data_IF_460920019422
#
_entry.id   IF_460920019422
#
_cell.length_a   1.000
_cell.length_b   1.000
_cell.length_c   1.000
_cell.angle_alpha   90.00
_cell.angle_beta   90.00
_cell.angle_gamma   90.00
#
_symmetry.space_group_name_H-M   'P 1'
#
loop_
_entity.id
_entity.type
_entity.pdbx_description
1 polymer ?
#
# COMPACT_ATOMS: atom_id res chain seq x y z
N UNK A 1 -10.11 -5.35 -7.70
CA UNK A 1 -8.62 -4.39 -8.02
C UNK A 1 -8.54 -3.16 -8.68
N UNK A 2 -8.94 -1.96 -8.46
CA UNK A 2 -9.00 -0.30 -8.95
C UNK A 2 -7.53 -0.34 -9.41
N UNK A 3 -7.04 -0.87 -10.31
CA UNK A 3 -5.54 -0.37 -11.07
C UNK A 3 -5.95 1.06 -11.45
N UNK A 4 -5.84 2.43 -10.96
CA UNK A 4 -5.75 3.32 -11.48
C UNK A 4 -5.07 3.50 -13.24
N UNK A 5 -5.88 3.55 -14.14
CA UNK A 5 -5.09 3.33 -15.63
C UNK A 5 -3.85 4.71 -15.56
N UNK A 6 -3.13 5.19 -16.16
CA UNK A 6 -2.16 6.02 -16.25
C UNK A 6 -3.32 7.19 -16.81
N UNK A 7 -4.04 6.66 -17.77
CA UNK A 7 -4.77 7.73 -18.71
C UNK A 7 -6.23 8.40 -17.44
N UNK A 8 -5.87 7.82 -16.55
CA UNK A 8 -7.14 8.47 -15.12
C UNK A 8 -6.00 9.46 -14.59
N UNK A 9 -5.09 9.83 -14.49
CA UNK A 9 -3.93 10.25 -13.82
C UNK A 9 -3.53 11.89 -14.91
N UNK A 10 -4.26 11.63 -16.17
CA UNK A 10 -3.57 12.93 -16.78
C UNK A 10 -5.04 14.02 -16.65
N UNK A 11 -3.67 15.42 -16.39
CA UNK A 11 -4.44 16.41 -16.50
C UNK A 11 -4.45 16.96 -17.96
N UNK A 12 -5.53 17.19 -18.38
CA UNK A 12 -5.41 17.70 -19.87
C UNK A 12 -5.32 19.59 -19.72
N UNK A 13 -4.23 19.49 -20.34
CA UNK A 13 -3.63 21.10 -20.27
C UNK A 13 -3.51 21.53 -21.63
N UNK A 14 -3.52 20.77 -22.58
CA UNK A 14 -2.78 20.53 -24.01
C UNK A 14 -3.56 19.99 -25.12
N UNK A 15 -3.78 20.62 -26.28
CA UNK A 15 -4.14 19.37 -27.37
C UNK A 15 -3.20 18.17 -27.78
N UNK A 16 -2.07 18.80 -27.16
CA UNK A 16 -1.23 17.02 -27.46
C UNK A 16 -1.21 16.38 -27.08
N UNK A 17 -2.13 16.42 -25.47
CA UNK A 17 -2.56 15.48 -24.20
C UNK A 17 -3.88 14.86 -24.89
N UNK A 18 -5.12 15.45 -25.59
CA UNK A 18 -5.94 15.48 -26.39
C UNK A 18 -5.71 14.09 -27.10
N UNK A 19 -4.96 14.49 -28.34
CA UNK A 19 -4.40 13.76 -29.15
C UNK A 19 -3.46 12.27 -28.53
N UNK A 20 -2.94 12.23 -27.36
CA UNK A 20 -2.64 11.02 -26.79
C UNK A 20 -3.61 10.51 -26.29
N UNK A 21 -4.15 11.02 -26.06
CA UNK A 21 -5.42 10.17 -25.27
C UNK A 21 -6.69 9.24 -26.46
N UNK A 22 -6.67 10.28 -27.33
CA UNK A 22 -7.47 9.43 -28.48
C UNK A 22 -6.89 8.43 -28.94
N UNK A 23 -5.53 8.75 -29.47
CA UNK A 23 -4.57 7.04 -29.52
C UNK A 23 -4.72 6.15 -28.38
N UNK A 24 -4.74 6.62 -27.26
CA UNK A 24 -4.69 5.30 -26.30
C UNK A 24 -5.90 4.86 -26.00
N UNK A 25 -7.12 5.37 -26.47
CA UNK A 25 -8.84 4.90 -26.77
C UNK A 25 -8.92 4.35 -27.90
N UNK A 26 -8.56 4.52 -29.51
CA UNK A 26 -8.54 3.97 -30.26
C UNK A 26 -7.40 2.79 -30.62
N UNK A 27 -6.50 2.43 -29.45
CA UNK A 27 -5.49 1.44 -29.48
C UNK A 27 -6.14 0.00 -28.85
N UNK A 28 -7.44 0.83 -28.45
CA UNK A 28 -7.75 -0.46 -27.16
C UNK A 28 -8.79 -1.30 -28.19
N UNK A 29 -9.28 -1.07 -29.62
CA UNK A 29 -10.43 -2.28 -29.96
C UNK A 29 -10.35 -3.31 -30.87
N UNK A 30 -8.78 -4.31 -30.00
CA UNK A 30 -8.50 -5.12 -30.21
C UNK A 30 -7.76 -6.06 -29.52
N UNK A 31 -8.15 -6.04 -28.36
CA UNK A 31 -7.72 -7.25 -27.21
C UNK A 31 -8.22 -7.48 -26.42
N UNK A 32 -9.29 -8.89 -26.22
CA UNK A 32 -9.82 -9.31 -25.16
C UNK A 32 -8.53 -9.67 -24.21
N UNK A 33 -8.12 -8.81 -23.65
CA UNK A 33 -7.75 -8.86 -22.24
C UNK A 33 -8.31 -8.76 -20.81
N UNK A 34 -8.05 -10.33 -20.13
CA UNK A 34 -9.16 -9.83 -18.85
C UNK A 34 -8.53 -9.00 -18.29
N UNK A 35 -9.73 -8.50 -17.52
CA UNK A 35 -9.94 -7.36 -17.13
C UNK A 35 -8.93 -6.67 -15.43
N UNK A 36 -8.65 -7.90 -15.18
CA UNK A 36 -7.72 -7.94 -14.19
C UNK A 36 -6.43 -7.99 -14.22
N UNK A 37 -5.52 -8.33 -15.65
CA UNK A 37 -4.17 -8.11 -15.85
C UNK A 37 -3.77 -6.47 -15.30
N UNK A 38 -2.65 -6.91 -14.48
CA UNK A 38 -1.71 -5.24 -13.98
C UNK A 38 -0.99 -5.12 -15.59
N UNK A 39 -0.45 -3.56 -16.02
CA UNK A 39 0.01 -3.31 -16.76
C UNK A 39 1.68 -4.34 -16.70
N UNK A 40 1.82 -4.65 -17.84
CA UNK A 40 3.26 -5.45 -18.48
C UNK A 40 5.07 -4.62 -17.26
N UNK A 41 4.79 -3.74 -16.90
CA UNK A 41 5.71 -2.71 -16.31
C UNK A 41 4.94 -3.17 -14.98
N UNK A 42 4.30 -2.87 -14.31
CA UNK A 42 3.46 -3.30 -12.74
C UNK A 42 3.63 -4.90 -12.58
N UNK A 43 3.38 -5.49 -13.45
CA UNK A 43 3.42 -6.89 -13.65
C UNK A 43 5.33 -7.51 -13.13
N UNK A 44 6.01 -6.69 -13.34
CA UNK A 44 7.49 -6.94 -13.53
C UNK A 44 8.27 -6.55 -12.44
N UNK A 45 7.20 -5.08 -11.43
CA UNK A 45 7.68 -4.87 -10.51
C UNK A 45 7.29 -5.70 -9.48
N UNK A 46 5.82 -6.12 -9.05
CA UNK A 46 5.25 -7.03 -8.26
C UNK A 46 6.30 -8.14 -7.62
N UNK A 47 6.76 -8.91 -8.94
CA UNK A 47 7.65 -9.54 -9.38
C UNK A 47 9.32 -9.90 -8.51
N UNK A 48 9.62 -8.09 -8.41
CA UNK A 48 11.00 -8.18 -7.61
C UNK A 48 10.57 -7.71 -6.48
N UNK A 49 9.55 -7.85 -5.91
CA UNK A 49 9.15 -7.13 -4.71
C UNK A 49 10.01 -8.13 -3.65
N UNK A 50 10.44 -7.42 -2.35
CA UNK A 50 10.69 -8.11 -1.18
C UNK A 50 11.03 -7.36 0.00
N UNK A 51 10.30 -6.86 0.70
CA UNK A 51 9.77 -5.81 1.75
C UNK A 51 8.61 -5.07 1.07
N UNK A 52 7.14 -5.35 2.22
CA UNK A 52 5.95 -4.53 2.26
C UNK A 52 6.22 -3.99 3.38
N UNK A 53 6.45 -2.43 3.12
CA UNK A 53 6.02 -1.32 4.05
C UNK A 53 4.41 -1.12 4.70
N UNK A 54 3.91 -1.41 5.73
CA UNK A 54 2.81 -1.00 5.72
C UNK A 54 2.37 0.27 7.36
N UNK A 55 1.34 0.87 7.18
CA UNK A 55 1.27 1.64 8.17
C UNK A 55 0.10 0.99 8.78
N UNK A 56 -0.47 1.78 9.64
CA UNK A 56 -1.64 1.38 10.72
C UNK A 56 -2.43 1.31 11.21
N UNK A 57 -2.68 3.07 11.30
CA UNK A 57 -4.38 3.60 11.19
C UNK A 57 -4.94 3.67 10.27
N UNK A 58 -5.95 3.66 10.03
CA UNK A 58 -6.94 3.58 8.40
C UNK A 58 -6.34 2.28 7.35
N UNK A 59 -5.27 0.96 7.78
CA UNK A 59 -4.74 0.44 7.12
C UNK A 59 -4.76 -1.12 7.55
N UNK A 60 -4.41 -1.10 8.59
CA UNK A 60 -4.11 -2.21 9.75
C UNK A 60 -5.66 -2.20 10.72
N UNK A 61 -6.18 -1.06 10.53
CA UNK A 61 -7.29 -0.94 10.82
C UNK A 61 -8.71 0.01 10.23
N UNK A 62 -9.22 0.26 10.76
CA UNK A 62 -10.24 0.57 10.06
C UNK A 62 -10.53 2.65 10.50
N UNK A 63 -9.05 2.75 10.95
CA UNK A 63 -9.30 4.39 11.38
C UNK A 63 -9.97 4.90 12.49
N UNK A 64 -10.39 3.77 13.36
CA UNK A 64 -11.60 4.02 14.48
C UNK A 64 -11.03 3.99 15.80
N UNK A 65 -10.70 4.53 17.02
CA UNK A 65 -10.95 4.33 18.24
C UNK A 65 -11.55 4.62 19.11
N UNK A 66 -11.81 3.59 19.98
CA UNK A 66 -12.41 3.20 21.63
C UNK A 66 -11.73 3.72 22.14
N UNK A 67 -12.19 5.26 22.75
CA UNK A 67 -12.25 5.42 24.11
C UNK A 67 -12.54 5.57 25.53
N UNK A 68 -11.49 4.89 26.72
CA UNK A 68 -12.53 5.04 27.64
C UNK A 68 -12.21 6.07 28.77
N UNK A 69 -13.22 6.54 29.55
CA UNK A 69 -13.35 6.99 30.75
C UNK A 69 -12.11 7.65 31.19
N UNK A 70 -11.10 6.61 31.11
CA UNK A 70 -10.08 6.78 32.07
C UNK A 70 -8.34 6.91 30.97
N UNK A 71 -9.14 7.53 29.79
CA UNK A 71 -8.19 8.03 27.56
C UNK A 71 -7.27 6.43 27.68
N UNK A 72 -7.82 5.53 28.07
CA UNK A 72 -7.21 4.80 27.41
C UNK A 72 -8.05 4.29 26.14
N UNK A 73 -7.33 3.83 25.19
CA UNK A 73 -7.44 3.35 23.81
C UNK A 73 -6.93 1.94 22.98
N UNK A 74 -8.36 1.55 22.52
CA UNK A 74 -8.47 -0.15 21.98
C UNK A 74 -8.97 0.27 20.37
N UNK A 75 -8.36 -0.20 19.20
CA UNK A 75 -8.62 -0.65 17.87
C UNK A 75 -8.45 -2.12 17.65
N UNK A 76 -9.64 -2.10 16.60
CA UNK A 76 -9.69 -3.46 15.96
C UNK A 76 -8.98 -4.06 15.11
N UNK A 77 -8.09 -4.58 15.10
CA UNK A 77 -7.31 -5.36 14.14
C UNK A 77 -8.24 -6.28 13.26
N UNK A 78 -8.03 -6.67 12.28
CA UNK A 78 -8.31 -7.89 11.35
C UNK A 78 -7.61 -9.37 11.53
N UNK A 79 -7.72 -10.70 11.88
CA UNK A 79 -6.92 -11.64 12.00
C UNK A 79 -6.51 -11.81 10.27
N UNK A 80 -7.12 -11.57 9.21
CA UNK A 80 -6.89 -12.01 8.13
C UNK A 80 -5.68 -11.57 7.11
N UNK A 81 -4.95 -10.66 8.16
CA UNK A 81 -3.72 -9.66 7.80
C UNK A 81 -2.27 -10.47 8.56
N UNK A 82 -2.96 -11.39 9.49
CA UNK A 82 -1.83 -12.31 9.99
C UNK A 82 -1.67 -13.24 9.13
N UNK A 83 -2.49 -13.54 8.09
CA UNK A 83 -2.44 -14.26 7.30
C UNK A 83 -1.67 -13.87 5.85
N UNK A 84 -1.58 -13.16 5.66
CA UNK A 84 -1.11 -12.37 4.56
C UNK A 84 0.22 -12.02 4.68
N UNK A 85 0.59 -11.70 6.39
CA UNK A 85 1.96 -11.67 6.64
C UNK A 85 2.69 -12.78 6.31
N UNK A 86 1.94 -13.87 6.59
CA UNK A 86 2.68 -15.69 6.34
C UNK A 86 2.97 -15.94 5.19
N UNK A 87 2.07 -15.96 4.53
CA UNK A 87 1.75 -15.39 2.65
C UNK A 87 3.31 -14.92 2.20
N UNK A 88 3.07 -13.58 2.62
CA UNK A 88 4.50 -12.40 1.53
C UNK A 88 5.49 -13.52 2.11
N UNK A 89 5.85 -13.67 3.77
CA UNK A 89 6.98 -14.29 4.30
C UNK A 89 7.44 -15.71 3.40
N UNK A 90 6.44 -16.38 3.06
CA UNK A 90 6.63 -17.58 2.58
C UNK A 90 7.29 -17.81 1.23
N UNK A 91 6.85 -16.48 0.03
CA UNK A 91 7.52 -15.67 -0.97
C UNK A 91 8.72 -15.06 -0.60
N UNK A 92 8.98 -14.86 0.65
CA UNK A 92 10.50 -14.50 1.04
C UNK A 92 10.36 -13.30 1.37
N UNK A 93 9.33 -12.54 1.21
CA UNK A 93 8.58 -11.13 1.12
C UNK A 93 9.07 -10.53 2.40
N UNK A 94 9.67 -9.62 3.02
CA UNK A 94 9.89 -9.12 4.63
C UNK A 94 8.66 -7.70 4.32
N UNK A 95 7.91 -8.08 6.13
CA UNK A 95 6.83 -6.95 6.30
C UNK A 95 7.34 -6.43 7.56
N UNK A 96 7.29 -4.96 7.35
CA UNK A 96 7.35 -3.81 8.48
C UNK A 96 6.34 -2.99 8.48
N UNK A 97 5.91 -3.15 9.85
CA UNK A 97 4.74 -1.72 10.43
C UNK A 97 5.70 -0.40 10.50
N UNK A 98 5.10 0.82 10.08
CA UNK A 98 5.56 1.85 9.95
C UNK A 98 4.44 2.78 9.90
N UNK A 99 4.56 3.59 11.16
CA UNK A 99 3.15 4.41 11.62
C UNK A 99 3.67 5.67 12.16
N UNK A 100 2.97 6.48 12.46
CA UNK A 100 3.21 8.23 13.49
C UNK A 100 2.47 7.79 14.37
N UNK A 101 1.79 6.68 15.24
CA UNK A 101 1.30 6.44 16.40
C UNK A 101 2.07 5.97 17.34
N UNK A 102 2.22 6.37 18.72
CA UNK A 102 2.88 6.07 19.48
C UNK A 102 2.13 4.85 20.70
N UNK A 103 1.06 4.67 20.70
CA UNK A 103 0.11 3.74 21.38
C UNK A 103 0.74 2.36 21.37
N UNK A 104 1.13 1.78 22.58
CA UNK A 104 1.89 0.41 22.55
C UNK A 104 0.81 -0.73 22.24
N UNK A 105 -0.49 -0.53 21.76
CA UNK A 105 -1.49 -1.34 20.59
C UNK A 105 -0.78 -1.92 19.80
N UNK A 106 -0.03 -1.20 18.90
CA UNK A 106 0.76 -1.23 17.65
C UNK A 106 1.49 -1.86 18.16
N UNK A 107 2.98 -1.74 19.09
CA UNK A 107 3.94 -2.38 18.87
C UNK A 107 3.31 -4.32 19.37
N UNK A 108 2.43 -4.42 20.43
CA UNK A 108 1.59 -5.70 20.69
C UNK A 108 1.10 -6.14 19.38
N UNK A 109 0.50 -5.54 18.71
CA UNK A 109 0.02 -6.30 17.30
C UNK A 109 1.13 -6.45 16.47
N UNK A 110 2.23 -5.69 16.18
CA UNK A 110 3.41 -6.15 15.34
C UNK A 110 3.96 -7.26 15.98
N UNK A 111 4.32 -7.24 17.32
CA UNK A 111 5.06 -8.55 18.13
C UNK A 111 4.03 -10.16 17.72
N UNK A 112 2.90 -10.13 17.88
CA UNK A 112 1.55 -11.08 17.59
C UNK A 112 2.04 -11.31 16.43
N UNK A 113 2.52 -10.50 15.17
CA UNK A 113 2.57 -11.21 13.83
C UNK A 113 3.79 -11.33 13.85
N UNK A 114 4.99 -10.97 14.28
CA UNK A 114 6.32 -10.99 14.15
C UNK A 114 6.81 -10.44 12.99
N UNK A 115 6.60 -8.64 13.50
CA UNK A 115 7.19 -7.96 12.16
C UNK A 115 7.78 -6.98 12.48
N UNK A 116 8.51 -6.12 12.12
CA UNK A 116 9.27 -5.20 12.78
C UNK A 116 8.42 -4.30 13.26
N UNK A 117 8.49 -3.11 13.82
CA UNK A 117 7.41 -1.74 13.96
C UNK A 117 8.83 -0.84 14.05
N UNK A 118 8.16 0.49 13.26
CA UNK A 118 8.54 1.81 13.54
C UNK A 118 7.54 2.79 13.97
N UNK A 119 7.55 2.75 15.21
CA UNK A 119 6.39 3.70 15.60
C UNK A 119 6.73 5.07 15.96
N UNK A 120 5.66 6.17 15.94
CA UNK A 120 5.62 7.43 16.50
C UNK A 120 6.76 8.05 15.41
N UNK A 121 6.64 7.53 14.23
CA UNK A 121 7.27 8.41 12.92
C UNK A 121 6.50 9.81 12.36
N UNK A 122 6.81 10.97 12.31
CA UNK A 122 6.11 11.57 11.32
C UNK A 122 6.00 12.27 9.95
N UNK A 123 7.15 11.63 9.39
CA UNK A 123 7.95 11.77 8.47
C UNK A 123 8.35 10.53 7.71
N UNK A 124 7.55 9.81 7.38
CA UNK A 124 7.48 8.27 6.96
C UNK A 124 8.35 8.51 6.03
N UNK A 125 8.47 9.33 5.38
CA UNK A 125 8.96 9.28 3.76
C UNK A 125 10.93 9.42 4.52
N UNK A 126 11.16 9.78 5.36
CA UNK A 126 12.54 9.88 5.70
C UNK A 126 13.17 8.67 6.00
N UNK A 127 12.19 7.52 6.23
CA UNK A 127 13.26 6.76 7.22
C UNK A 127 13.08 5.74 5.92
N UNK A 128 12.19 5.35 5.18
CA UNK A 128 11.85 4.34 3.97
C UNK A 128 13.21 4.00 3.37
N UNK A 129 14.72 4.91 3.30
CA UNK A 129 15.52 4.76 2.91
C UNK A 129 16.39 3.58 3.86
N UNK A 130 16.20 4.47 5.28
CA UNK A 130 16.80 3.20 6.29
C UNK A 130 16.29 2.34 6.59
N UNK A 131 15.30 2.19 6.17
CA UNK A 131 14.29 0.52 6.47
C UNK A 131 14.77 -0.30 5.18
N UNK A 132 14.87 0.25 4.18
CA UNK A 132 15.51 -0.23 2.51
C UNK A 132 16.32 -0.66 2.89
N UNK A 133 17.87 0.53 3.60
CA UNK A 133 18.97 -0.36 3.44
C UNK A 133 19.39 -1.21 4.69
N UNK A 134 18.63 -1.31 5.80
CA UNK A 134 18.63 -2.48 6.93
C UNK A 134 17.88 -3.83 6.70
N UNK A 135 16.99 -3.50 5.88
CA UNK A 135 16.83 -4.91 4.78
C UNK A 135 17.60 -5.68 3.81
N UNK A 136 18.12 -4.72 3.64
CA UNK A 136 19.25 -5.25 2.28
C UNK A 136 18.48 -5.22 0.74
N UNK A 137 17.52 -3.97 0.64
CA UNK A 137 16.57 -3.92 -0.68
C UNK A 137 16.99 -2.33 -0.89
N UNK A 138 16.30 -1.95 -2.01
CA UNK A 138 15.95 -1.18 -2.75
C UNK A 138 14.64 -0.54 -3.05
N UNK A 139 14.75 0.75 -2.34
CA UNK A 139 13.04 1.50 -2.67
C UNK A 139 12.22 0.48 -4.17
N UNK A 140 13.00 0.51 -5.02
CA UNK A 140 11.64 0.13 -6.13
C UNK A 140 11.55 -1.59 -6.10
N UNK A 141 11.96 -2.09 -4.92
CA UNK A 141 11.56 -3.77 -4.67
C UNK A 141 11.00 -3.65 -3.60
N UNK A 142 10.31 -1.95 -3.31
CA UNK A 142 9.63 -2.25 -1.56
C UNK A 142 8.06 -1.74 -1.83
N UNK A 143 7.11 -2.46 -1.73
CA UNK A 143 5.44 -1.93 -1.51
C UNK A 143 5.55 -1.16 -0.13
N UNK A 144 4.65 0.13 -0.30
CA UNK A 144 4.18 0.76 1.01
C UNK A 144 2.80 0.68 0.70
N UNK A 145 2.40 0.30 2.00
CA UNK A 145 0.75 0.02 2.03
C UNK A 145 -0.28 1.42 2.79
N UNK A 146 -0.55 2.24 2.84
CA UNK A 146 -1.26 3.51 3.29
C UNK A 146 -2.52 3.93 2.78
N UNK A 147 -3.14 5.03 3.39
CA UNK A 147 -3.95 5.40 3.40
C UNK A 147 -4.75 6.73 3.47
N UNK A 148 -3.47 7.94 3.89
CA UNK A 148 -3.87 9.19 4.55
C UNK A 148 -2.38 10.11 3.82
N UNK A 149 -2.89 11.72 4.38
CA UNK A 149 -1.89 12.48 3.50
C UNK A 149 -0.98 12.32 4.46
N UNK A 150 -0.38 11.72 5.52
CA UNK A 150 0.90 11.99 6.10
C UNK A 150 1.63 10.39 5.22
N UNK A 151 1.11 9.25 4.59
CA UNK A 151 1.87 8.48 3.67
C UNK A 151 2.56 8.73 2.84
N UNK A 152 2.03 10.01 2.37
CA UNK A 152 2.25 10.92 0.63
C UNK A 152 3.30 10.76 0.38
N UNK A 153 4.45 11.14 1.34
CA UNK A 153 5.97 11.14 1.01
C UNK A 153 6.76 9.75 1.18
N UNK A 154 6.12 8.92 1.60
CA UNK A 154 6.65 7.00 1.96
C UNK A 154 5.60 6.68 0.52
N UNK A 155 5.12 6.90 -0.54
CA UNK A 155 4.12 6.02 -1.36
C UNK A 155 4.98 6.93 -2.52
N UNK A 156 5.72 8.34 -2.51
CA UNK A 156 6.42 8.66 -3.95
C UNK A 156 7.72 8.30 -3.15
N UNK A 157 8.26 7.36 -2.37
CA UNK A 157 9.76 6.60 -2.17
C UNK A 157 9.91 5.34 -2.95
N UNK A 158 8.89 4.56 -2.79
CA UNK A 158 8.58 3.28 -2.88
C UNK A 158 8.78 3.04 -4.99
N UNK A 159 8.51 1.76 -5.03
CA UNK A 159 8.24 1.40 -6.62
C UNK A 159 7.24 1.22 -6.41
N UNK A 160 6.79 0.32 -5.57
CA UNK A 160 5.19 -0.10 -5.28
C UNK A 160 4.87 0.44 -4.64
N UNK A 161 3.89 1.92 -4.85
CA UNK A 161 2.86 2.38 -3.92
C UNK A 161 1.73 1.92 -3.73
N UNK A 162 1.04 1.26 -2.70
CA UNK A 162 -0.25 0.86 -2.69
C UNK A 162 -0.96 1.74 -1.72
N UNK A 163 -2.49 1.52 -1.46
CA UNK A 163 -3.53 2.42 -0.74
C UNK A 163 -4.92 1.47 -0.85
N UNK A 164 -5.54 1.35 0.35
CA UNK A 164 -6.53 0.54 0.46
C UNK A 164 -7.90 1.66 0.19
N UNK A 165 -9.00 1.12 -0.33
CA UNK A 165 -10.02 1.23 -0.97
C UNK A 165 -11.11 3.01 -0.57
N UNK A 166 -10.57 3.11 1.04
CA UNK A 166 -11.38 4.21 1.55
C UNK A 166 -10.24 5.39 1.51
N UNK A 167 -9.15 4.60 1.41
CA UNK A 167 -8.04 5.74 1.71
C UNK A 167 -7.89 7.54 0.94
N UNK A 168 -7.90 8.29 1.62
CA UNK A 168 -8.10 9.99 1.27
C UNK A 168 -7.33 10.06 -0.31
N UNK A 169 -7.96 11.10 -0.84
CA UNK A 169 -8.28 11.05 -2.44
C UNK A 169 -6.81 11.26 -2.73
N UNK A 170 -5.54 11.97 -2.08
CA UNK A 170 -4.54 12.51 -2.19
C UNK A 170 -3.88 11.21 -2.55
N UNK A 171 -3.75 10.23 -1.35
CA UNK A 171 -2.78 8.65 -1.15
C UNK A 171 -3.34 7.85 -2.09
N UNK A 172 -4.33 8.10 -2.79
CA UNK A 172 -5.17 7.38 -3.43
C UNK A 172 -4.63 7.99 -4.98
N UNK A 173 -4.44 9.77 -5.00
CA UNK A 173 -2.83 9.48 -6.39
C UNK A 173 -1.99 9.72 -6.70
N UNK A 174 -1.54 8.93 -6.04
CA UNK A 174 0.17 8.79 -5.42
C UNK A 174 0.28 7.43 -5.26
N UNK A 175 -0.54 6.79 -5.46
CA UNK A 175 -0.61 4.58 -5.51
C UNK A 175 -1.00 4.39 -7.09
N UNK A 176 0.06 2.91 -7.07
CA UNK A 176 -0.15 2.33 -8.07
C UNK A 176 -1.23 1.35 -8.21
N UNK A 177 -1.59 0.88 -7.38
CA UNK A 177 -2.51 0.21 -6.58
C UNK A 177 -3.62 0.93 -5.54
N UNK A 178 -4.55 0.36 -6.13
CA UNK A 178 -6.19 0.51 -5.09
C UNK A 178 -6.46 -0.46 -4.47
N UNK A 179 -6.69 -0.98 -3.41
CA UNK A 179 -7.00 -2.32 -3.35
C UNK A 179 -8.76 -2.71 -3.05
N UNK A 180 -9.31 -3.50 -2.76
CA UNK A 180 -10.60 -3.85 -2.96
C UNK A 180 -11.16 -3.41 -1.59
N UNK A 181 -10.43 -3.71 -0.66
CA UNK A 181 -10.39 -4.21 1.13
C UNK A 181 -10.62 -2.35 1.24
N UNK A 182 -11.14 -1.84 1.95
CA UNK A 182 -11.02 -0.61 3.00
C UNK A 182 -9.87 -1.23 4.14
N UNK A 183 -9.29 -0.16 5.17
CA UNK A 183 -8.98 -0.10 6.20
C UNK A 183 -9.42 -1.15 6.91
N UNK A 184 -8.89 -1.95 7.82
CA UNK A 184 -9.40 -2.71 8.72
C UNK A 184 -9.75 -4.12 8.15
N UNK A 185 -9.84 -4.36 6.84
CA UNK A 185 -10.67 -5.61 5.79
C UNK A 185 -9.68 -6.84 6.23
N UNK A 186 -8.16 -6.55 6.28
CA UNK A 186 -7.43 -7.34 6.19
C UNK A 186 -6.71 -7.59 4.74
N UNK A 187 -5.74 -6.32 4.47
CA UNK A 187 -5.63 -5.38 3.41
C UNK A 187 -4.28 -6.56 2.88
N UNK A 188 -3.47 -6.29 3.98
CA UNK A 188 -2.34 -7.49 3.79
C UNK A 188 -2.47 -9.09 2.66
N UNK A 189 -3.72 -9.41 3.61
CA UNK A 189 -4.20 -10.84 3.23
C UNK A 189 -4.04 -10.30 1.30
N UNK A 190 -5.79 -9.30 0.56
CA UNK A 190 -5.60 -9.23 -0.24
C UNK A 190 -4.27 -8.76 -0.86
N UNK A 191 -3.72 -8.08 -0.41
CA UNK A 191 -2.14 -7.90 -1.38
C UNK A 191 -0.82 -8.91 -1.62
N UNK A 192 -1.24 -10.19 -0.50
CA UNK A 192 -0.74 -11.10 -0.98
C UNK A 192 -0.82 -11.94 -2.08
N UNK A 193 -2.39 -12.20 -2.05
CA UNK A 193 -3.39 -12.80 -2.85
C UNK A 193 -2.97 -12.64 -4.36
N UNK A 194 -2.77 -11.50 -4.64
CA UNK A 194 -2.28 -10.33 -5.53
C UNK A 194 -0.65 -11.02 -6.14
N UNK A 195 -0.01 -11.01 -5.59
CA UNK A 195 1.42 -11.39 -5.68
C UNK A 195 1.58 -12.81 -6.09
N UNK A 196 0.60 -13.85 -5.51
CA UNK A 196 -0.06 -15.62 -6.11
C UNK A 196 -0.17 -15.64 -6.86
N UNK A 197 -0.59 -15.18 -7.29
CA UNK A 197 -1.63 -15.19 -9.01
C UNK A 197 -0.74 -15.43 -10.04
#
# INVERSE_FOLDING_TARGET
IYVMPLERSFQVDTLEDISLIEKIINGRSNSNTDKNSFPDALHRQLGKLKLVIVDFDGTMTDNKVLVDQDGREQVVCNRSDGWGVRLLKNEGIKVVCLTSEQNSVVLKRCEKLKIECYNGVLEKGRIISEICEKNGVIPEETAFIGNDINDITALKMVGIPVTVKDAHKDARMHSKIVLNRCGGEGVLQEFAELLIK
#
